data_IF_907948678547
#
_entry.id   IF_907948678547
#
_cell.length_a   1.000
_cell.length_b   1.000
_cell.length_c   1.000
_cell.angle_alpha   90.00
_cell.angle_beta   90.00
_cell.angle_gamma   90.00
#
_symmetry.space_group_name_H-M   'P 1'
#
loop_
_entity.id
_entity.type
_entity.pdbx_description
1 polymer ?
#
# COMPACT_ATOMS: atom_id res chain seq x y z
N UNK A 1 14.21 3.99 -11.32
CA UNK A 1 13.34 4.67 -10.73
C UNK A 1 13.12 5.85 -9.73
N UNK A 2 13.24 6.95 -9.52
CA UNK A 2 13.27 8.03 -8.61
C UNK A 2 12.67 8.06 -7.38
N UNK A 3 11.86 7.23 -6.81
CA UNK A 3 10.52 6.96 -6.35
C UNK A 3 10.94 7.75 -4.50
N UNK A 4 10.79 8.56 -3.92
CA UNK A 4 10.65 9.34 -2.80
C UNK A 4 9.41 9.39 -2.22
N UNK A 5 9.81 9.14 -0.76
CA UNK A 5 8.74 9.13 0.74
C UNK A 5 7.47 10.45 -0.27
N UNK A 6 6.13 9.98 0.09
CA UNK A 6 4.98 11.14 -0.10
C UNK A 6 4.93 10.74 -1.76
N UNK A 7 5.45 10.08 -2.60
CA UNK A 7 5.02 9.84 -3.98
C UNK A 7 3.83 8.71 -4.12
N UNK A 8 2.66 9.16 -5.05
CA UNK A 8 1.86 7.91 -5.08
C UNK A 8 2.44 7.49 -6.33
N UNK A 9 2.37 5.62 -5.90
CA UNK A 9 2.88 5.49 -7.14
C UNK A 9 1.93 4.24 -7.94
N UNK A 10 1.21 3.90 -8.79
CA UNK A 10 0.26 2.77 -9.73
C UNK A 10 1.35 1.64 -9.92
N UNK A 11 1.32 0.54 -9.29
CA UNK A 11 1.46 -0.94 -9.85
C UNK A 11 0.42 -1.55 -10.29
N UNK A 12 0.82 -2.68 -11.62
CA UNK A 12 0.19 -3.16 -12.27
C UNK A 12 0.57 -4.74 -11.71
N UNK A 13 -0.63 -5.42 -12.44
CA UNK A 13 -0.51 -7.32 -12.02
C UNK A 13 1.42 -8.00 -12.39
N UNK A 14 1.65 -8.38 -11.35
CA UNK A 14 3.03 -9.48 -11.78
C UNK A 14 3.88 -8.16 -11.50
N UNK A 15 3.95 -6.81 -11.11
CA UNK A 15 4.86 -6.53 -10.71
C UNK A 15 5.79 -6.26 -9.43
N UNK A 16 6.71 -6.14 -9.47
CA UNK A 16 7.62 -5.56 -8.24
C UNK A 16 7.32 -4.39 -7.44
N UNK A 17 7.00 -4.59 -5.96
CA UNK A 17 6.81 -3.75 -5.12
C UNK A 17 8.09 -2.20 -4.88
N UNK A 18 8.02 -1.18 -5.54
CA UNK A 18 9.00 -0.52 -5.93
C UNK A 18 9.86 0.08 -4.16
N UNK A 19 8.78 0.09 -3.62
CA UNK A 19 8.99 0.90 -2.54
C UNK A 19 8.20 0.29 -0.95
N UNK A 20 8.33 0.77 -0.04
CA UNK A 20 7.12 0.47 1.51
C UNK A 20 6.06 1.37 1.23
N UNK A 21 4.88 0.76 0.94
CA UNK A 21 3.82 1.33 0.25
C UNK A 21 2.65 1.35 1.12
N UNK A 22 1.73 2.55 1.63
CA UNK A 22 0.66 2.63 1.95
C UNK A 22 -0.48 2.12 1.14
N UNK A 23 -1.35 1.29 0.92
CA UNK A 23 -2.27 0.89 -0.23
C UNK A 23 -2.98 1.65 0.10
N UNK A 24 -3.80 2.86 -1.44
CA UNK A 24 -4.85 3.37 -1.21
C UNK A 24 -5.88 2.68 -1.71
N UNK A 25 -5.72 2.03 -3.32
CA UNK A 25 -6.63 1.79 -3.95
C UNK A 25 -6.24 0.64 -4.87
N UNK A 26 -7.38 -0.12 -5.23
CA UNK A 26 -7.11 -1.42 -6.02
C UNK A 26 -7.89 -1.51 -6.84
N UNK A 27 -7.90 -2.68 -7.86
CA UNK A 27 -8.76 -3.39 -8.42
C UNK A 27 -9.69 -4.17 -7.85
N UNK A 28 -9.39 -4.81 -7.01
CA UNK A 28 -10.45 -5.75 -6.55
C UNK A 28 -11.37 -5.40 -5.85
N UNK A 29 -12.02 -6.01 -5.89
CA UNK A 29 -13.70 -5.81 -4.39
C UNK A 29 -13.23 -5.13 -3.31
N UNK A 30 -13.59 -4.78 -2.27
CA UNK A 30 -14.07 -4.42 -0.99
C UNK A 30 -12.54 -3.67 -0.60
N UNK A 31 -11.45 -3.45 -1.49
CA UNK A 31 -10.48 -3.31 -1.18
C UNK A 31 -9.36 -3.64 -1.16
N UNK A 32 -9.40 -5.22 -1.64
CA UNK A 32 -8.05 -6.24 -1.64
C UNK A 32 -6.98 -6.27 -2.38
N UNK A 33 -6.02 -6.97 -1.85
CA UNK A 33 -4.95 -6.77 -3.05
C UNK A 33 -4.35 -7.94 -2.42
N UNK A 34 -3.59 -8.81 -3.61
CA UNK A 34 -2.83 -9.87 -2.61
C UNK A 34 -1.37 -9.61 -3.41
N UNK A 35 -0.43 -10.11 -1.99
CA UNK A 35 0.93 -9.92 -2.66
C UNK A 35 1.34 -11.43 -2.56
N UNK A 36 2.76 -11.58 -3.16
CA UNK A 36 3.40 -12.70 -2.50
C UNK A 36 4.88 -12.21 -1.91
N UNK A 37 5.55 -12.90 -1.10
CA UNK A 37 6.02 -12.47 -0.46
C UNK A 37 7.54 -13.24 -0.30
N UNK A 38 7.47 -14.12 -1.39
CA UNK A 38 8.88 -15.34 -1.03
C UNK A 38 9.83 -14.93 -1.74
N UNK A 39 10.24 -13.75 -2.02
CA UNK A 39 11.38 -12.93 -2.07
C UNK A 39 11.98 -12.43 -0.81
N UNK A 40 11.29 -12.78 0.08
CA UNK A 40 11.28 -11.86 1.71
C UNK A 40 11.61 -12.61 3.12
N UNK A 41 10.63 -13.66 2.49
CA UNK A 41 10.88 -15.02 4.05
C UNK A 41 10.09 -16.30 3.23
N UNK A 42 10.31 -15.95 1.84
CA UNK A 42 10.44 -17.36 1.38
C UNK A 42 8.93 -18.20 1.38
N UNK A 43 7.69 -17.54 1.77
CA UNK A 43 6.46 -17.86 2.17
C UNK A 43 5.81 -17.94 0.57
N UNK A 44 5.58 -18.80 0.47
CA UNK A 44 4.98 -19.08 -1.28
C UNK A 44 3.37 -18.21 -1.30
N UNK A 45 2.56 -18.75 -0.84
CA UNK A 45 1.07 -18.36 -0.17
C UNK A 45 1.24 -16.23 0.01
N UNK A 46 0.33 -16.30 -1.10
CA UNK A 46 -0.19 -15.19 -1.39
C UNK A 46 -1.12 -14.58 -0.07
N UNK A 47 -0.46 -13.51 0.52
CA UNK A 47 -1.02 -12.75 1.54
C UNK A 47 -2.03 -11.55 0.97
N UNK A 48 -3.35 -11.56 1.98
CA UNK A 48 -4.32 -10.47 1.67
C UNK A 48 -3.85 -8.93 2.31
N UNK A 49 -4.16 -8.04 1.23
CA UNK A 49 -3.75 -6.72 1.57
C UNK A 49 -5.37 -6.02 1.33
N UNK A 50 -5.45 -5.20 2.15
CA UNK A 50 -6.58 -4.22 2.32
C UNK A 50 -6.75 -2.88 2.50
N UNK A 51 -7.05 -2.09 1.32
CA UNK A 51 -7.18 -0.61 1.47
C UNK A 51 -8.12 -0.50 2.94
N UNK A 52 -8.02 1.10 2.97
CA UNK A 52 -8.73 1.57 3.57
C UNK A 52 -9.90 1.96 3.34
N UNK A 53 -11.32 1.69 3.29
CA UNK A 53 -12.49 2.28 2.92
C UNK A 53 -12.39 3.79 2.57
N UNK A 54 -11.80 4.45 3.70
CA UNK A 54 -11.73 6.10 3.49
C UNK A 54 -10.90 6.66 1.69
N UNK A 55 -9.82 5.67 1.28
CA UNK A 55 -9.45 6.21 0.52
C UNK A 55 -9.81 4.67 -1.06
N UNK A 56 -10.13 3.65 -0.93
CA UNK A 56 -10.52 2.47 -2.11
C UNK A 56 -11.56 2.94 -2.62
N UNK A 57 -12.69 4.84 -2.31
CA UNK A 57 -13.44 5.11 -3.10
C UNK A 57 -12.95 5.90 -4.20
N UNK A 58 -11.37 6.10 -4.11
CA UNK A 58 -10.86 6.75 -5.24
C UNK A 58 -10.97 6.29 -6.34
N UNK A 59 -10.78 4.90 -6.18
CA UNK A 59 -10.92 4.26 -7.71
C UNK A 59 -9.56 4.06 -8.63
N UNK A 60 -9.67 4.16 -9.47
CA UNK A 60 -8.70 4.56 -10.83
C UNK A 60 -9.08 5.61 -11.13
N UNK A 61 -9.50 6.52 -10.67
CA UNK A 61 -9.23 7.83 -10.56
C UNK A 61 -8.35 8.92 -10.72
N UNK A 62 -7.34 9.04 -11.55
CA UNK A 62 -5.96 9.77 -11.20
C UNK A 62 -6.53 11.23 -10.88
N UNK A 63 -7.70 12.44 -10.71
CA UNK A 63 -7.86 12.79 -10.55
C UNK A 63 -8.34 12.98 -8.65
N UNK A 64 -8.97 11.93 -8.50
CA UNK A 64 -9.15 11.63 -6.95
C UNK A 64 -8.02 11.50 -6.28
N UNK A 65 -7.24 10.58 -6.77
CA UNK A 65 -5.45 10.26 -6.76
C UNK A 65 -4.76 11.68 -6.55
N UNK A 66 -4.99 12.92 -7.56
CA UNK A 66 -3.92 13.84 -7.09
C UNK A 66 -4.26 14.94 -6.21
N UNK A 67 -5.91 14.80 -5.89
CA UNK A 67 -6.62 15.38 -4.97
C UNK A 67 -6.08 14.88 -3.41
N UNK A 68 -5.77 13.78 -3.23
CA UNK A 68 -5.56 13.00 -2.21
C UNK A 68 -4.46 13.43 -1.00
N UNK A 69 -4.87 14.44 0.28
CA UNK A 69 -4.48 15.22 0.76
C UNK A 69 -4.43 14.22 2.19
N UNK A 70 -3.37 13.48 2.75
CA UNK A 70 -3.26 13.13 4.03
C UNK A 70 -1.97 13.00 5.04
N UNK A 71 -1.60 12.93 5.84
CA UNK A 71 -0.91 12.43 6.59
C UNK A 71 -0.47 11.33 7.75
N UNK A 72 0.84 10.84 7.18
CA UNK A 72 0.90 9.74 8.02
C UNK A 72 1.91 9.65 8.88
N UNK A 73 1.68 9.12 10.17
CA UNK A 73 2.77 8.75 11.38
C UNK A 73 2.41 7.65 11.51
N UNK A 74 3.93 7.28 11.77
CA UNK A 74 4.25 5.65 11.97
C UNK A 74 5.50 5.53 12.61
N UNK A 75 5.32 4.03 13.26
CA UNK A 75 7.11 3.83 13.40
C UNK A 75 8.15 4.16 12.41
N UNK A 76 9.34 4.38 13.06
CA UNK A 76 10.35 4.05 12.69
C UNK A 76 10.79 2.92 11.80
N UNK A 77 11.65 2.95 10.20
CA UNK A 77 11.98 2.04 9.32
C UNK A 77 12.59 0.60 10.62
N UNK A 78 12.41 -0.68 10.47
CA UNK A 78 12.56 -1.63 11.41
C UNK A 78 12.08 -2.95 10.44
N UNK A 79 13.03 -4.21 10.74
CA UNK A 79 13.00 -5.30 9.82
C UNK A 79 11.99 -6.20 10.50
N UNK A 80 10.93 -5.50 11.11
CA UNK A 80 9.95 -6.86 11.37
C UNK A 80 9.14 -6.57 9.97
N UNK A 81 8.97 -7.57 8.86
CA UNK A 81 7.88 -7.45 7.91
C UNK A 81 6.53 -7.62 8.45
N UNK A 82 6.34 -8.63 9.41
CA UNK A 82 4.88 -8.58 9.99
C UNK A 82 4.36 -7.80 10.76
N UNK A 83 4.71 -6.83 11.65
CA UNK A 83 4.50 -5.65 12.07
C UNK A 83 4.93 -4.30 11.37
N UNK A 84 3.42 -3.68 11.53
CA UNK A 84 3.64 -2.43 11.06
C UNK A 84 2.61 -1.60 12.01
N UNK A 85 2.91 -0.05 12.72
CA UNK A 85 1.94 0.27 13.70
C UNK A 85 2.17 1.90 12.72
N UNK A 86 0.81 2.36 12.67
CA UNK A 86 0.65 4.03 12.10
C UNK A 86 -0.74 4.31 12.12
N UNK A 87 -0.57 5.81 11.77
CA UNK A 87 -2.15 6.25 11.66
C UNK A 87 -2.18 7.76 10.24
N UNK A 88 -2.95 7.20 9.69
CA UNK A 88 -3.35 8.35 8.65
C UNK A 88 -4.15 9.18 8.83
N UNK A 89 -4.05 10.59 8.94
CA UNK A 89 -4.46 11.81 8.96
C UNK A 89 -5.50 12.17 8.00
N UNK A 90 -6.67 11.41 7.56
CA UNK A 90 -6.95 11.81 6.11
C UNK A 90 -8.46 12.26 6.59
N UNK A 91 -9.24 13.84 5.83
CA UNK A 91 -10.75 14.31 5.85
C UNK A 91 -11.02 14.30 7.33
N UNK A 92 -10.19 14.70 8.32
CA UNK A 92 -10.70 14.86 9.32
C UNK A 92 -10.53 13.77 10.92
N UNK A 93 -10.42 12.43 9.72
CA UNK A 93 -10.50 11.68 10.67
C UNK A 93 -8.89 10.78 10.96
N UNK A 94 -8.41 10.48 11.98
CA UNK A 94 -7.15 9.93 12.32
C UNK A 94 -7.84 8.18 12.05
N UNK A 95 -6.98 7.21 10.99
CA UNK A 95 -7.37 6.06 10.73
C UNK A 95 -5.95 5.06 11.07
N UNK A 96 -6.40 4.11 11.47
CA UNK A 96 -5.26 3.15 11.78
C UNK A 96 -4.92 2.56 10.98
N UNK A 97 -3.75 2.43 10.66
CA UNK A 97 -2.58 1.61 10.51
C UNK A 97 -1.89 0.63 10.48
N UNK A 98 -2.17 -1.07 9.88
CA UNK A 98 -1.66 -2.07 10.46
C UNK A 98 -0.97 -2.52 9.41
N UNK A 99 0.24 -3.90 9.72
CA UNK A 99 0.72 -4.57 8.27
C UNK A 99 -0.48 -4.98 7.11
N UNK A 100 -1.88 -5.29 7.73
CA UNK A 100 -2.76 -5.62 6.26
C UNK A 100 -3.01 -4.48 5.45
N UNK A 101 -2.37 -2.60 5.83
CA UNK A 101 -2.94 -2.34 5.17
C UNK A 101 -1.71 -1.72 4.06
N UNK A 102 -0.43 -2.36 4.34
CA UNK A 102 0.88 -1.82 3.66
C UNK A 102 1.45 -3.09 2.26
N UNK A 103 2.26 -2.67 1.76
CA UNK A 103 2.92 -3.24 0.69
C UNK A 103 4.24 -2.87 0.97
N UNK A 104 5.53 -4.03 1.14
CA UNK A 104 6.99 -3.96 1.25
C UNK A 104 7.62 -4.21 -0.06
N UNK A 105 8.22 -3.43 0.02
CA UNK A 105 8.95 -3.22 -1.54
C UNK A 105 10.02 -5.04 -1.10
N UNK A 106 10.02 -5.19 -2.96
CA UNK A 106 10.54 -6.44 -3.00
C UNK A 106 8.72 -7.69 -2.71
N UNK A 107 8.08 -7.15 -2.41
CA UNK A 107 6.61 -8.14 -2.64
C UNK A 107 6.28 -8.55 -4.39
N UNK A 108 5.85 -9.47 -4.81
CA UNK A 108 4.67 -8.80 -6.05
C UNK A 108 3.47 -8.88 -5.98
N UNK A 109 3.01 -8.22 -6.87
CA UNK A 109 1.58 -7.78 -6.80
C UNK A 109 1.15 -9.04 -7.91
N UNK A 110 0.00 -9.92 -7.17
CA UNK A 110 -0.65 -11.10 -7.76
C UNK A 110 -2.39 -10.76 -7.77
N UNK A 111 -2.55 -11.79 -8.43
CA UNK A 111 -4.10 -11.60 -8.87
C UNK A 111 -4.91 -10.46 -8.35
N UNK A 112 -4.30 -9.13 -8.91
CA UNK A 112 -4.55 -7.56 -8.75
C UNK A 112 -4.09 -7.01 -9.88
N UNK A 113 -5.44 -6.43 -10.96
CA UNK A 113 -4.74 -6.05 -12.02
C UNK A 113 -3.96 -4.89 -11.97
N UNK A 114 -4.84 -3.68 -10.45
CA UNK A 114 -3.93 -2.86 -10.30
C UNK A 114 -3.78 -2.11 -8.80
N UNK A 115 -3.22 -1.41 -8.41
CA UNK A 115 -3.16 -0.36 -7.06
C UNK A 115 -2.41 0.48 -7.09
N UNK A 116 -2.90 1.58 -6.51
CA UNK A 116 -2.75 2.68 -5.84
C UNK A 116 -1.22 2.63 -4.33
N UNK A 117 -0.30 2.69 -4.35
CA UNK A 117 0.44 2.85 -3.30
C UNK A 117 0.98 4.63 -3.16
N UNK A 118 1.08 4.99 -1.26
CA UNK A 118 1.30 6.08 -1.44
C UNK A 118 2.71 5.58 -0.54
N UNK A 119 3.94 6.18 -1.01
CA UNK A 119 5.24 5.80 -0.25
C UNK A 119 5.58 6.40 1.00
N UNK A 120 5.74 5.26 1.89
CA UNK A 120 6.21 5.66 3.57
C UNK A 120 7.89 5.52 3.90
N UNK A 121 8.34 4.42 3.36
CA UNK A 121 9.49 4.47 2.85
C UNK A 121 10.60 3.78 1.35
N UNK A 122 11.39 4.46 1.51
CA UNK A 122 12.05 4.26 -0.30
C UNK A 122 13.37 3.78 0.16
#
# INVERSE_FOLDING_TARGET
>A
MNVKVGDIIRMENDQFVAADLLLLSTSEPHGFCYIETSELDGETNLKVRQALPETFVMGDKLLRISEFKGQIHCELPNNKLNQFEGRLHYDGNVLPLDNRKTLLRGCVLRNTRWCYGLVIFA
#
